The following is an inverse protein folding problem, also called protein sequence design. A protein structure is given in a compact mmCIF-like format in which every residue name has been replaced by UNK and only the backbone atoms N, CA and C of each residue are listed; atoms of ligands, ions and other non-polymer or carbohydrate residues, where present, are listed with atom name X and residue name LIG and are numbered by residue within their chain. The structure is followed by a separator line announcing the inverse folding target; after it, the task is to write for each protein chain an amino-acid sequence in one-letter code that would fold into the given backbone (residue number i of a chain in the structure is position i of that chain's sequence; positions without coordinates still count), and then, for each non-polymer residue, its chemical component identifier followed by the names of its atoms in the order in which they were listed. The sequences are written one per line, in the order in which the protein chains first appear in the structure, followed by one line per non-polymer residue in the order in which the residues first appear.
data_IF_038161725730
#
_entry.id   IF_038161725730
#
_cell.length_a   1.000
_cell.length_b   1.000
_cell.length_c   1.000
_cell.angle_alpha   90.00
_cell.angle_beta   90.00
_cell.angle_gamma   90.00
#
_symmetry.space_group_name_H-M   'P 1'
#
loop_
_entity.id
_entity.type
_entity.pdbx_description
1 polymer ?
#
# COMPACT_ATOMS: atom_id res chain seq x y z
N UNK A 1 6.81 -4.14 -10.17
CA UNK A 1 6.38 -4.05 -10.39
C UNK A 1 5.10 -4.05 -9.19
N UNK A 2 3.23 -3.58 -9.33
CA UNK A 2 2.33 -4.02 -8.43
C UNK A 2 1.92 -5.13 -8.80
N UNK A 3 1.18 -6.09 -7.69
CA UNK A 3 1.05 -7.35 -7.78
C UNK A 3 -0.81 -7.84 -7.08
N UNK A 4 -1.36 -7.57 -7.43
CA UNK A 4 -3.03 -7.30 -7.12
C UNK A 4 -3.86 -8.50 -6.72
N UNK A 5 -3.65 -9.11 -5.70
CA UNK A 5 -5.15 -9.96 -5.64
C UNK A 5 -6.74 -8.87 -5.36
N UNK A 6 -7.54 -8.97 -6.49
CA UNK A 6 -8.53 -8.73 -6.25
C UNK A 6 -9.97 -9.58 -4.93
N UNK A 7 -10.27 -9.23 -3.92
CA UNK A 7 -11.08 -9.81 -2.92
C UNK A 7 -9.74 -9.36 -1.98
N UNK A 8 -10.19 -9.92 -0.50
CA UNK A 8 -10.10 -9.73 0.84
C UNK A 8 -8.92 -11.04 1.21
N UNK A 9 -8.46 -10.26 2.36
CA UNK A 9 -7.68 -11.54 3.15
C UNK A 9 -8.04 -11.46 4.40
N UNK A 10 -8.81 -12.82 4.61
CA UNK A 10 -9.03 -13.34 6.45
C UNK A 10 -8.25 -12.22 7.64
N UNK A 11 -8.76 -11.33 7.91
CA UNK A 11 -8.02 -10.67 9.10
C UNK A 11 -7.82 -11.76 10.26
N UNK A 12 -8.28 -12.49 10.88
CA UNK A 12 -8.76 -12.98 11.80
C UNK A 12 -7.69 -14.02 11.49
N UNK A 13 -7.05 -14.86 10.25
CA UNK A 13 -5.51 -15.66 10.37
C UNK A 13 -4.57 -15.31 9.88
N UNK A 14 -4.57 -13.62 8.89
CA UNK A 14 -3.61 -13.39 8.40
C UNK A 14 -2.45 -13.17 9.30
N UNK A 15 -0.85 -13.12 9.19
CA UNK A 15 0.07 -12.49 9.70
C UNK A 15 0.08 -11.08 10.07
N UNK A 16 0.75 -10.66 10.42
CA UNK A 16 1.50 -9.13 10.71
C UNK A 16 1.98 -8.71 9.46
N UNK A 17 2.34 -9.73 8.41
CA UNK A 17 2.67 -9.25 7.63
C UNK A 17 1.82 -9.02 6.23
N UNK A 18 0.59 -8.89 6.79
CA UNK A 18 -0.61 -8.73 5.68
C UNK A 18 -1.14 -7.42 6.72
N UNK A 19 -0.17 -6.22 6.44
CA UNK A 19 -0.32 -4.24 6.74
C UNK A 19 -2.04 -4.52 6.66
N UNK A 20 -3.27 -4.31 7.26
CA UNK A 20 -4.30 -3.41 7.09
C UNK A 20 -4.93 -2.84 7.49
N UNK A 21 -3.98 -2.57 8.87
CA UNK A 21 -4.23 -0.89 9.80
C UNK A 21 -3.17 -0.98 9.55
N UNK A 22 -3.05 0.46 8.48
CA UNK A 22 -1.84 1.09 7.96
C UNK A 22 -1.47 2.14 9.47
N UNK A 23 -2.69 2.86 9.94
CA UNK A 23 -2.36 3.93 11.29
C UNK A 23 -1.39 2.95 12.21
N UNK A 24 -2.44 1.89 12.70
CA UNK A 24 -1.28 1.43 13.81
C UNK A 24 -0.19 0.64 13.46
N UNK A 25 0.47 -0.10 12.15
CA UNK A 25 1.55 -0.10 12.00
C UNK A 25 2.76 0.85 11.44
N UNK A 26 2.02 2.36 10.60
CA UNK A 26 2.80 3.52 10.32
C UNK A 26 3.27 4.36 11.71
N UNK A 27 2.36 4.15 12.76
CA UNK A 27 3.10 4.90 13.93
C UNK A 27 3.63 3.75 15.02
N UNK A 28 3.29 2.78 14.99
CA UNK A 28 4.02 1.68 15.70
C UNK A 28 5.30 1.57 15.93
N UNK A 29 5.49 1.62 14.07
CA UNK A 29 6.99 0.98 14.00
C UNK A 29 7.64 1.85 12.71
N UNK A 30 7.16 3.40 13.35
CA UNK A 30 7.87 4.44 12.45
C UNK A 30 9.20 5.03 12.73
N UNK A 31 10.05 4.76 11.48
CA UNK A 31 11.58 4.99 11.23
C UNK A 31 11.77 6.60 10.73
N UNK A 32 12.14 7.55 10.96
CA UNK A 32 12.53 8.87 10.30
C UNK A 32 13.45 8.52 8.99
N UNK A 33 13.86 7.53 9.11
CA UNK A 33 14.25 6.60 7.23
C UNK A 33 13.90 6.98 6.25
N UNK A 34 11.84 6.27 6.78
CA UNK A 34 10.59 7.01 6.23
C UNK A 34 10.19 8.01 5.55
N UNK A 35 10.46 9.44 6.49
CA UNK A 35 10.26 10.48 5.76
C UNK A 35 11.78 10.99 5.18
N UNK A 36 12.31 10.95 5.48
CA UNK A 36 14.02 11.22 4.83
C UNK A 36 14.40 11.20 3.51
N UNK A 37 13.48 11.31 2.35
CA UNK A 37 13.51 10.70 1.22
C UNK A 37 12.66 11.98 0.09
N UNK A 38 12.99 11.84 -1.05
CA UNK A 38 12.19 12.98 -1.96
C UNK A 38 10.91 12.24 -2.16
N UNK A 39 10.67 10.59 -2.09
CA UNK A 39 9.56 10.23 -1.91
C UNK A 39 8.31 10.73 -1.39
N UNK A 40 8.60 10.67 0.21
CA UNK A 40 7.31 11.23 1.31
C UNK A 40 7.38 12.74 1.19
N UNK A 41 8.35 13.30 0.90
CA UNK A 41 8.24 14.61 0.36
C UNK A 41 6.67 15.26 -0.76
N UNK A 42 6.93 14.15 -1.28
CA UNK A 42 6.12 14.19 -2.87
C UNK A 42 4.67 13.70 -2.53
N UNK A 43 4.82 12.61 -2.06
CA UNK A 43 3.75 11.64 -1.44
C UNK A 43 2.67 12.52 -0.37
N UNK A 44 3.17 13.49 0.50
CA UNK A 44 2.42 14.33 1.46
C UNK A 44 1.68 15.65 0.42
N UNK A 45 2.56 16.59 -0.58
CA UNK A 45 2.61 17.40 -1.39
C UNK A 45 0.94 17.28 -2.13
N UNK A 46 1.26 15.56 -2.68
CA UNK A 46 0.02 15.34 -3.80
C UNK A 46 -1.16 15.03 -3.00
N UNK A 47 -0.77 13.63 -2.21
CA UNK A 47 -1.90 13.19 -1.08
C UNK A 47 -2.75 14.15 -0.43
N UNK A 48 -1.94 14.63 0.33
CA UNK A 48 -2.22 15.86 1.67
C UNK A 48 -2.09 17.27 1.18
N UNK A 49 -1.34 17.80 0.72
CA UNK A 49 -1.46 18.90 0.41
C UNK A 49 -0.57 19.55 1.00
N UNK A 50 0.15 18.69 1.43
CA UNK A 50 1.52 19.24 3.09
C UNK A 50 2.73 19.17 2.67
N UNK A 51 3.42 19.76 3.79
CA UNK A 51 4.73 19.90 3.49
C UNK A 51 5.61 19.20 4.64
N UNK A 52 6.55 18.18 4.16
CA UNK A 52 7.81 17.95 5.26
C UNK A 52 8.24 18.71 5.95
N UNK A 53 8.18 19.08 7.15
CA UNK A 53 9.25 20.42 7.47
C UNK A 53 10.56 19.15 8.44
N UNK A 54 10.26 18.17 8.67
CA UNK A 54 11.11 17.49 9.64
C UNK A 54 10.79 16.04 9.70
N UNK A 55 10.96 14.89 9.58
CA UNK A 55 10.52 13.54 9.57
C UNK A 55 9.43 13.27 10.67
N UNK A 56 9.12 13.85 11.90
CA UNK A 56 8.16 13.66 12.62
C UNK A 56 6.97 15.04 12.67
N UNK A 57 7.30 16.05 12.24
CA UNK A 57 6.38 17.64 11.55
C UNK A 57 6.28 18.17 10.39
N UNK A 58 4.91 17.84 9.79
CA UNK A 58 4.48 17.84 8.66
C UNK A 58 3.35 19.62 9.03
N UNK A 59 3.95 20.14 7.71
CA UNK A 59 3.00 21.50 7.92
C UNK A 59 1.56 21.11 6.77
N UNK A 60 0.60 21.36 7.59
CA UNK A 60 -0.83 20.67 6.30
C UNK A 60 -1.41 22.11 6.31
N UNK A 61 -2.09 22.58 5.66
CA UNK A 61 -2.47 24.02 5.16
C UNK A 61 -3.78 23.69 5.79
N UNK A 62 -4.79 22.64 6.29
CA UNK A 62 -5.90 23.05 7.08
C UNK A 62 -5.77 22.97 8.54
N UNK A 63 -4.44 22.27 9.12
CA UNK A 63 -4.62 21.60 10.47
C UNK A 63 -2.81 22.78 11.23
N UNK A 64 -2.53 23.22 10.36
CA UNK A 64 -0.69 23.82 10.76
C UNK A 64 0.01 22.46 10.82
N UNK A 65 1.02 22.75 11.66
CA UNK A 65 1.93 22.13 12.18
C UNK A 65 1.44 20.88 13.36
N UNK A 66 1.44 19.79 11.98
CA UNK A 66 1.09 18.40 13.03
C UNK A 66 1.92 17.04 12.93
N UNK A 67 1.75 16.40 13.78
CA UNK A 67 2.76 15.41 13.95
C UNK A 67 2.71 14.40 12.55
N UNK A 68 3.45 13.61 12.02
CA UNK A 68 3.48 12.25 11.10
C UNK A 68 2.42 11.54 11.32
N UNK A 69 2.00 11.14 12.84
CA UNK A 69 1.04 10.25 13.18
C UNK A 69 -0.04 10.64 12.51
N UNK A 70 -0.92 12.22 12.03
CA UNK A 70 -1.80 12.52 11.53
C UNK A 70 -2.00 12.70 10.24
N UNK A 71 -1.24 12.30 9.45
CA UNK A 71 -0.99 11.90 7.37
C UNK A 71 -2.08 11.23 7.07
N UNK A 72 -2.73 11.17 6.27
CA UNK A 72 -3.35 10.06 5.84
C UNK A 72 -2.85 9.02 5.48
N UNK A 73 -3.76 7.81 5.66
CA UNK A 73 -3.75 6.30 6.21
C UNK A 73 -2.98 6.28 4.33
N UNK A 74 -3.75 6.87 3.12
CA UNK A 74 -3.24 6.64 2.24
C UNK A 74 -1.57 7.34 1.62
N UNK A 75 -1.26 8.81 2.23
CA UNK A 75 -0.23 8.92 2.32
C UNK A 75 0.84 8.09 3.21
N UNK A 76 0.55 7.62 4.62
CA UNK A 76 1.35 6.38 4.71
C UNK A 76 1.72 5.11 4.33
N UNK A 77 0.58 4.47 3.55
CA UNK A 77 0.92 3.66 3.08
C UNK A 77 1.87 3.58 2.12
N UNK A 78 1.48 4.71 1.07
CA UNK A 78 2.42 4.94 -0.26
C UNK A 78 4.24 4.91 0.38
N UNK A 79 4.28 6.15 1.79
CA UNK A 79 5.45 6.12 1.91
C UNK A 79 5.83 4.84 2.88
N UNK A 80 5.32 3.83 3.41
CA UNK A 80 5.51 2.14 3.43
C UNK A 80 5.82 1.18 2.69
N UNK A 81 5.02 1.25 1.11
CA UNK A 81 5.51 0.67 -0.19
C UNK A 81 6.45 1.13 -0.58
N UNK A 82 7.31 2.40 -0.28
CA UNK A 82 8.25 2.14 -0.52
C UNK A 82 9.44 2.20 0.14
N UNK A 83 9.38 1.68 1.28
CA UNK A 83 10.41 1.55 2.56
C UNK A 83 10.57 0.39 2.86
N UNK A 84 9.71 -0.53 3.20
CA UNK A 84 8.96 -1.59 3.17
C UNK A 84 8.61 -2.92 2.32
N UNK A 85 9.58 -3.83 1.43
CA UNK A 85 9.27 -4.69 0.83
C UNK A 85 9.18 -6.31 1.48
N UNK A 86 8.66 -7.01 0.46
CA UNK A 86 8.15 -8.35 1.21
C UNK A 86 7.22 -8.57 2.10
N UNK A 87 6.28 -8.27 1.94
CA UNK A 87 5.58 -7.41 2.78
C UNK A 87 4.09 -7.81 2.32
N UNK A 88 2.53 -7.23 2.57
CA UNK A 88 1.26 -7.14 1.47
C UNK A 88 0.89 -6.64 2.66
N UNK A 89 0.09 -5.60 1.27
CA UNK A 89 -0.88 -4.73 2.16
C UNK A 89 -2.21 -4.41 1.74
N UNK A 90 -3.18 -4.42 2.57
CA UNK A 90 -4.58 -3.97 2.22
C UNK A 90 -5.00 -2.87 1.12
N UNK A 91 -4.88 -3.36 0.34
CA UNK A 91 -5.48 -1.88 -0.94
C UNK A 91 -6.25 -0.83 -0.38
N UNK A 92 -7.47 -1.52 0.58
CA UNK A 92 -8.09 -0.32 0.85
C UNK A 92 -8.23 0.45 1.79
N UNK A 93 -7.04 0.65 2.30
CA UNK A 93 -6.44 1.72 2.55
C UNK A 93 -5.97 2.97 1.78
N UNK A 94 -5.95 2.43 0.70
CA UNK A 94 -5.55 3.46 -0.84
C UNK A 94 -6.95 3.93 -0.83
N UNK A 95 -6.73 5.60 -1.18
CA UNK A 95 -8.27 6.39 -1.70
C UNK A 95 -7.45 6.18 -3.44
N UNK A 96 -8.46 6.68 -3.98
CA UNK A 96 -8.49 7.16 -5.49
C UNK A 96 -7.18 7.74 -6.29
N UNK A 97 -6.88 9.07 -5.46
CA UNK A 97 -6.00 10.11 -5.64
C UNK A 97 -4.35 9.13 -5.34
N UNK A 98 -4.36 8.20 -4.78
CA UNK A 98 -3.28 7.41 -4.51
C UNK A 98 -2.60 6.16 -5.82
N UNK A 99 -3.82 6.30 -6.49
CA UNK A 99 -3.34 5.15 -7.61
C UNK A 99 -1.91 5.85 -8.97
N UNK A 100 -1.88 6.99 -8.77
CA UNK A 100 -1.05 7.72 -10.08
C UNK A 100 0.32 7.23 -9.36
N UNK A 101 0.52 7.68 -8.22
CA UNK A 101 1.82 7.26 -7.48
C UNK A 101 2.10 5.58 -7.27
N UNK A 102 1.15 5.25 -6.92
CA UNK A 102 1.00 3.53 -6.59
C UNK A 102 1.93 3.07 -8.10
N UNK A 103 1.45 3.49 -8.84
CA UNK A 103 1.79 3.21 -10.34
C UNK A 103 2.90 3.38 -10.93
N UNK A 104 3.06 4.59 -10.29
CA UNK A 104 4.88 4.97 -10.65
C UNK A 104 5.94 4.07 -9.57
N UNK A 105 5.55 4.35 -8.33
CA UNK A 105 6.29 3.38 -7.69
C UNK A 105 6.27 1.77 -7.59
N UNK A 106 5.18 1.55 -8.68
CA UNK A 106 5.25 -0.15 -9.13
C UNK A 106 6.32 0.03 -10.80
N UNK A 107 7.26 0.90 -10.62
CA UNK A 107 7.99 0.92 -11.99
C UNK A 107 8.87 0.57 -11.21
N UNK A 108 9.44 0.88 -10.11
CA UNK A 108 10.55 0.76 -9.56
C UNK A 108 10.62 -0.56 -8.40
N UNK A 109 9.04 -0.70 -8.05
CA UNK A 109 9.20 -1.57 -6.81
C UNK A 109 8.57 -2.72 -6.50
N UNK A 110 8.99 -3.92 -6.56
CA UNK A 110 7.71 -4.93 -6.37
C UNK A 110 6.53 -4.85 -5.13
N UNK A 111 5.10 -4.46 -5.68
CA UNK A 111 4.45 -4.33 -4.50
C UNK A 111 3.06 -5.42 -4.33
N UNK A 112 3.32 -6.08 -3.53
CA UNK A 112 1.36 -7.24 -3.26
C UNK A 112 0.71 -6.62 -2.43
N UNK A 113 -0.25 -6.59 -2.87
CA UNK A 113 -1.38 -6.33 -2.14
C UNK A 113 -2.68 -6.92 -2.04
N UNK A 114 -3.62 -7.07 -1.82
CA UNK A 114 -5.35 -7.25 -1.78
C UNK A 114 -6.26 -5.97 -2.61
N UNK A 115 -6.93 -6.38 -2.92
CA UNK A 115 -7.69 -4.82 -3.23
C UNK A 115 -9.37 -5.70 -3.86
N UNK A 116 -10.58 -4.82 -2.69
CA UNK A 116 -11.62 -5.11 -2.74
C UNK A 116 -12.50 -4.22 -3.50
N UNK A 117 -12.24 -2.51 -3.55
CA UNK A 117 -12.85 -1.68 -3.95
C UNK A 117 -12.92 -1.82 -5.13
N UNK A 118 -13.59 -0.75 -6.42
CA UNK A 118 -14.00 -0.23 -7.55
C UNK A 118 -12.73 1.27 -7.70
N UNK A 119 -11.85 1.30 -7.89
CA UNK A 119 -11.14 2.09 -7.74
C UNK A 119 -11.10 3.24 -8.98
N UNK A 120 -11.25 4.77 -8.84
CA UNK A 120 -11.11 5.52 -10.20
C UNK A 120 -10.62 6.20 -10.01
N UNK A 121 -9.31 6.13 -11.23
CA UNK A 121 -7.98 6.69 -11.36
C UNK A 121 -7.49 6.61 -12.57
N UNK A 122 -6.77 7.69 -13.16
CA UNK A 122 -5.68 7.87 -14.76
C UNK A 122 -4.84 6.74 -14.54
N UNK A 123 -4.55 6.03 -15.93
CA UNK A 123 -3.65 4.94 -15.55
C UNK A 123 -2.44 5.88 -16.28
N UNK A 124 -0.71 5.88 -15.72
CA UNK A 124 -0.35 6.74 -16.32
C UNK A 124 0.94 5.46 -17.41
N UNK A 125 1.63 6.51 -17.69
CA UNK A 125 3.01 5.73 -18.75
C UNK A 125 3.44 4.99 -17.91
N UNK A 126 3.91 3.81 -18.67
CA UNK A 126 4.69 2.88 -17.88
C UNK A 126 4.19 1.81 -16.87
N UNK A 127 3.24 2.27 -16.28
CA UNK A 127 2.37 1.41 -15.54
C UNK A 127 1.68 0.33 -15.44
N UNK A 128 2.00 -1.09 -14.75
CA UNK A 128 1.72 -2.34 -15.15
C UNK A 128 1.23 -2.46 -13.92
N UNK A 129 0.33 -3.15 -13.92
CA UNK A 129 -0.65 -4.10 -12.61
C UNK A 129 -0.25 -5.53 -13.22
N UNK A 130 -0.25 -6.53 -12.19
CA UNK A 130 -0.33 -8.32 -12.50
C UNK A 130 -1.22 -8.56 -11.43
N UNK A 131 -2.12 -9.26 -12.23
CA UNK A 131 -3.31 -9.16 -11.41
C UNK A 131 -2.88 -11.19 -11.58
N UNK A 132 -3.39 -11.53 -9.69
CA UNK A 132 -2.82 -12.80 -9.06
C UNK A 132 -4.34 -13.83 -9.22
N UNK A 133 -5.57 -13.43 -9.40
CA UNK A 133 -6.53 -14.30 -9.66
C UNK A 133 -6.71 -14.85 -11.36
N UNK A 134 -5.92 -14.21 -12.29
CA UNK A 134 -6.19 -14.51 -13.82
C UNK A 134 -4.54 -14.68 -14.27
N UNK A 135 -3.21 -14.83 -13.37
CA UNK A 135 -1.89 -14.46 -14.05
C UNK A 135 -2.06 -13.32 -15.04
N UNK A 136 -2.79 -12.18 -15.20
CA UNK A 136 -2.78 -11.34 -16.09
C UNK A 136 -2.02 -10.10 -15.96
N UNK A 137 -1.18 -9.92 -16.75
CA UNK A 137 -0.39 -8.33 -16.71
C UNK A 137 -1.29 -7.48 -17.42
N UNK A 138 -1.87 -6.18 -16.68
CA UNK A 138 -2.55 -5.05 -17.60
C UNK A 138 -1.58 -4.01 -17.66
N UNK A 139 -1.94 -2.86 -18.73
CA UNK A 139 -1.45 -1.95 -19.04
C UNK A 139 -2.06 -0.48 -19.08
N UNK A 140 -3.36 -0.32 -19.37
CA UNK A 140 -4.08 0.57 -18.86
C UNK A 140 -5.54 0.10 -17.95
N UNK A 141 -6.12 0.94 -18.10
CA UNK A 141 -7.37 1.04 -16.85
C UNK A 141 -8.56 0.21 -17.32
N UNK A 142 -8.68 0.29 -18.62
CA UNK A 142 -9.72 -0.46 -19.50
C UNK A 142 -9.47 -2.14 -19.37
N UNK A 143 -8.31 -2.38 -19.41
CA UNK A 143 -8.00 -3.99 -18.83
C UNK A 143 -8.08 -4.40 -17.24
N UNK A 144 -7.25 -3.31 -16.51
CA UNK A 144 -7.91 -3.34 -15.04
C UNK A 144 -9.38 -3.67 -14.83
N UNK A 145 -10.07 -2.27 -15.14
CA UNK A 145 -11.21 -2.38 -14.89
C UNK A 145 -12.20 -3.62 -14.97
N UNK A 146 -12.00 -4.37 -16.53
CA UNK A 146 -12.66 -5.45 -16.92
C UNK A 146 -12.25 -6.36 -16.48
N UNK A 147 -11.02 -6.66 -15.78
CA UNK A 147 -10.44 -8.14 -15.27
C UNK A 147 -11.46 -7.69 -13.59
N UNK A 148 -11.47 -6.64 -13.02
CA UNK A 148 -11.90 -6.19 -11.94
C UNK A 148 -13.37 -6.65 -11.65
N UNK A 149 -14.49 -6.27 -13.27
CA UNK A 149 -15.64 -6.30 -13.06
C UNK A 149 -16.27 -8.03 -13.50
N UNK A 150 -14.77 -8.64 -13.91
CA UNK A 150 -15.07 -10.06 -14.92
C UNK A 150 -14.60 -10.96 -13.47
N UNK A 151 -14.13 -10.84 -12.05
CA UNK A 151 -13.66 -11.56 -11.27
C UNK A 151 -14.86 -12.26 -10.88
N UNK A 152 -14.87 -13.31 -10.32
CA UNK A 152 -15.73 -14.58 -9.84
C UNK A 152 -15.16 -13.81 -7.61
N UNK A 153 -14.20 -13.94 -7.55
CA UNK A 153 -13.26 -13.44 -5.98
C UNK A 153 -13.45 -12.55 -5.45
N UNK A 154 -14.32 -11.07 -6.02
CA UNK A 154 -14.52 -9.87 -5.63
C UNK A 154 -14.67 -9.98 -4.26
N UNK A 155 -15.46 -10.17 -4.06
CA UNK A 155 -16.31 -10.73 -2.62
C UNK A 155 -15.85 -11.99 -1.62
N UNK A 156 -14.46 -12.98 -2.61
CA UNK A 156 -14.22 -13.37 -1.62
C UNK A 156 -13.18 -13.37 -0.78
N UNK A 157 -13.40 -13.73 0.54
CA UNK A 157 -12.23 -13.88 1.68
C UNK A 157 -11.33 -14.76 1.36
N UNK A 158 -10.14 -14.51 1.09
CA UNK A 158 -9.11 -15.71 1.00
C UNK A 158 -8.24 -15.80 3.01
N UNK A 159 -7.74 -17.26 2.95
CA UNK A 159 -7.15 -17.46 3.81
C UNK A 159 -5.39 -16.62 3.34
N UNK A 160 -5.01 -16.00 4.02
CA UNK A 160 -3.29 -16.16 3.22
C UNK A 160 -2.40 -16.56 2.67
N UNK A 161 -2.57 -17.83 2.98
CA UNK A 161 -1.61 -18.60 2.97
C UNK A 161 -1.91 -19.52 1.73
N UNK A 162 -3.30 -19.35 1.55
CA UNK A 162 -3.68 -19.84 0.08
C UNK A 162 -3.29 -19.20 -1.12
N UNK A 163 -2.84 -18.04 -0.72
CA UNK A 163 -2.59 -17.38 -1.63
C UNK A 163 -1.50 -17.50 -2.30
N UNK A 164 -0.68 -17.69 -3.63
CA UNK A 164 0.06 -17.53 -4.16
C UNK A 164 0.82 -16.61 -4.47
N UNK A 165 1.47 -15.60 -3.31
CA UNK A 165 2.33 -14.79 -3.57
C UNK A 165 3.52 -14.19 -4.17
N UNK A 166 3.48 -13.61 -5.21
CA UNK A 166 5.20 -13.77 -6.13
C UNK A 166 6.46 -13.63 -6.05
N UNK A 167 6.59 -12.65 -4.76
CA UNK A 167 7.46 -12.82 -3.82
C UNK A 167 7.80 -13.30 -2.31
N UNK A 168 8.77 -13.50 -1.93
CA UNK A 168 8.81 -14.30 -0.28
C UNK A 168 8.30 -13.28 0.61
N UNK A 169 7.45 -13.84 1.26
CA UNK A 169 7.13 -12.71 2.81
C UNK A 169 7.93 -12.62 3.80
N UNK A 170 8.78 -11.79 4.39
CA UNK A 170 9.63 -11.34 5.50
C UNK A 170 8.92 -11.41 6.89
N UNK A 171 8.79 -12.61 7.59
CA UNK A 171 8.33 -13.02 8.52
C UNK A 171 8.70 -12.34 9.22
N UNK A 172 9.69 -12.29 9.20
CA UNK A 172 10.80 -11.04 10.45
C UNK A 172 10.59 -9.94 10.77
N UNK A 173 9.81 -9.50 9.70
CA UNK A 173 9.38 -7.99 9.46
C UNK A 173 8.16 -7.61 10.67
N UNK A 174 8.44 -6.76 11.40
CA UNK A 174 7.46 -6.08 12.41
C UNK A 174 7.52 -7.34 14.09
N UNK A 175 8.17 -8.36 13.57
CA UNK A 175 7.99 -9.67 14.53
C UNK A 175 8.40 -9.01 16.05
N UNK A 176 7.68 -9.19 17.16
CA UNK A 176 7.69 -8.81 18.16
C UNK A 176 8.67 -9.57 19.08
N UNK A 177 9.90 -8.82 19.67
CA UNK A 177 11.13 -8.84 19.90
C UNK A 177 10.65 -9.78 21.19
N UNK A 178 10.96 -11.30 21.37
CA UNK A 178 10.60 -12.11 22.71
C UNK A 178 11.32 -11.15 23.48
N UNK A 179 10.60 -10.12 24.64
CA UNK A 179 10.87 -9.68 25.65
C UNK A 179 10.87 -10.71 27.10
N UNK A 180 11.96 -11.41 27.15
CA UNK A 180 12.82 -12.36 28.14
C UNK A 180 12.58 -11.60 29.76
N UNK A 181 11.07 -11.86 30.47
CA UNK A 181 10.64 -11.00 31.93
C UNK A 181 11.86 -11.88 33.22
#
# INVERSE_FOLDING_TARGET
MIHILFGTIKRSTAPRQYIHDIDGFFDGYFCEQWMNNEWADRVLELIDKSILIAPKIVESPILGSISHEWISGGAKQLIMMNCEQYIVYDGDNLGDNCWELLLELGQTKDIMMSLSYYPRFSWIPGGKVHILNSDITVTDFKSFNKLHLMTEDRNREFDFYEVHWPFPIDMTKFALEEIDF
#
